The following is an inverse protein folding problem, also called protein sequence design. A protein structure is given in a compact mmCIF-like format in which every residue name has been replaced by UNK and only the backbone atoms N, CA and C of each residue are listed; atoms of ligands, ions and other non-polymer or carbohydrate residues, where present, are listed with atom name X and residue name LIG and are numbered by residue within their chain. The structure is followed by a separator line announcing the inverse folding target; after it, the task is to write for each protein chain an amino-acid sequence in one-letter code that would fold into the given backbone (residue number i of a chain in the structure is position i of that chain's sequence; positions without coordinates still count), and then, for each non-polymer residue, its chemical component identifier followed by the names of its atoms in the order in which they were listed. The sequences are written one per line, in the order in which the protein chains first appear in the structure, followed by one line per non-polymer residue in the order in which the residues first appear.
data_IF_482159240323
#
_entry.id   IF_482159240323
#
_cell.length_a   1.000
_cell.length_b   1.000
_cell.length_c   1.000
_cell.angle_alpha   90.00
_cell.angle_beta   90.00
_cell.angle_gamma   90.00
#
_symmetry.space_group_name_H-M   'P 1'
#
loop_
_entity.id
_entity.type
_entity.pdbx_description
1 polymer ?
#
# COMPACT_ATOMS: atom_id res chain seq x y z
N UNK A 1 -4.33 8.97 12.95
CA UNK A 1 -4.78 10.14 11.95
C UNK A 1 -3.04 9.63 11.49
N UNK A 2 -3.24 9.45 9.97
CA UNK A 2 -2.52 9.46 9.22
C UNK A 2 -2.21 10.85 8.46
N UNK A 3 -0.62 11.05 8.88
CA UNK A 3 0.06 12.14 7.59
C UNK A 3 -0.29 12.68 6.31
N UNK A 4 -0.77 13.56 6.02
CA UNK A 4 -0.60 13.64 4.67
C UNK A 4 0.89 13.39 3.86
N UNK A 5 1.63 13.55 4.54
CA UNK A 5 3.21 13.23 4.05
C UNK A 5 3.16 11.87 4.05
N UNK A 6 2.43 10.60 4.64
CA UNK A 6 2.80 9.40 4.63
C UNK A 6 1.66 9.27 3.69
N UNK A 7 1.01 9.71 3.58
CA UNK A 7 -0.41 9.34 1.75
C UNK A 7 1.00 9.54 0.97
N UNK A 8 1.69 10.45 0.60
CA UNK A 8 2.55 10.82 -0.61
C UNK A 8 3.51 9.53 -0.82
N UNK A 9 4.26 8.88 0.62
CA UNK A 9 5.12 8.28 0.56
C UNK A 9 4.30 6.55 0.45
N UNK A 10 3.52 6.33 1.28
CA UNK A 10 2.86 5.29 0.14
C UNK A 10 2.33 5.04 -0.67
N UNK A 11 1.64 6.30 -1.35
CA UNK A 11 1.61 6.55 -2.92
C UNK A 11 2.83 6.30 -4.32
N UNK A 12 3.48 6.22 -3.32
CA UNK A 12 5.43 6.09 -4.18
C UNK A 12 5.28 4.38 -4.19
N UNK A 13 5.49 4.20 -2.90
CA UNK A 13 5.40 2.99 -2.19
C UNK A 13 4.86 1.59 -3.11
N UNK A 14 3.85 2.11 -3.35
CA UNK A 14 2.86 1.15 -4.14
C UNK A 14 3.20 0.97 -5.82
N UNK A 15 4.27 1.57 -6.24
CA UNK A 15 4.58 1.24 -7.39
C UNK A 15 5.51 -0.37 -7.10
N UNK A 16 6.07 -0.34 -5.92
CA UNK A 16 7.20 -1.43 -5.60
C UNK A 16 6.21 -3.07 -5.11
N UNK A 17 4.67 -2.98 -5.73
CA UNK A 17 4.11 -4.21 -5.88
C UNK A 17 4.37 -4.75 -6.74
N UNK A 18 5.06 -3.83 -8.34
CA UNK A 18 4.89 -4.63 -9.22
C UNK A 18 5.65 -5.64 -9.09
N UNK A 19 5.81 -6.93 -9.50
CA UNK A 19 6.76 -7.99 -9.64
C UNK A 19 7.41 -7.83 -11.17
N UNK A 20 7.25 -7.29 -12.02
CA UNK A 20 7.91 -6.54 -13.08
C UNK A 20 9.18 -5.24 -13.38
N UNK A 21 8.92 -4.69 -12.06
CA UNK A 21 9.77 -3.03 -11.97
C UNK A 21 10.74 -3.36 -10.89
N UNK A 22 10.27 -4.27 -10.08
CA UNK A 22 11.14 -4.14 -8.81
C UNK A 22 12.10 -5.60 -8.41
N UNK A 23 13.30 -6.04 -7.80
CA UNK A 23 13.50 -7.22 -7.55
C UNK A 23 12.72 -8.09 -6.61
N UNK A 24 12.43 -7.34 -5.81
CA UNK A 24 11.88 -7.42 -4.67
C UNK A 24 10.67 -6.49 -3.83
N UNK A 25 9.58 -6.97 -4.64
CA UNK A 25 7.84 -6.46 -4.71
C UNK A 25 7.68 -6.68 -3.07
N UNK A 26 7.06 -5.40 -2.86
CA UNK A 26 5.89 -5.53 -1.49
C UNK A 26 4.58 -6.67 -1.37
N UNK A 27 5.21 -7.62 -0.35
CA UNK A 27 3.90 -8.44 -0.50
C UNK A 27 2.90 -8.20 1.14
N UNK A 28 2.18 -8.94 1.50
CA UNK A 28 1.62 -8.99 2.47
C UNK A 28 2.19 -9.18 3.72
N UNK A 29 1.92 -8.69 4.55
CA UNK A 29 2.29 -8.63 5.61
C UNK A 29 4.09 -8.06 6.00
N UNK A 30 4.36 -7.64 5.15
CA UNK A 30 5.94 -6.52 4.98
C UNK A 30 5.70 -5.11 5.46
N UNK A 31 6.38 -5.03 6.35
CA UNK A 31 6.73 -3.56 7.35
C UNK A 31 7.25 -2.50 6.63
N UNK A 32 6.32 -1.35 6.20
CA UNK A 32 7.05 -0.25 5.57
C UNK A 32 7.78 0.41 6.73
N UNK A 33 8.84 0.67 6.82
CA UNK A 33 9.67 1.73 7.47
C UNK A 33 10.39 2.62 6.39
N UNK A 34 10.25 3.91 6.85
CA UNK A 34 11.07 4.80 6.38
C UNK A 34 11.33 6.05 7.30
N UNK A 35 12.48 6.68 7.32
CA UNK A 35 12.47 7.52 8.20
C UNK A 35 12.13 8.66 7.90
N UNK A 36 11.30 9.07 6.37
CA UNK A 36 10.04 10.21 6.10
C UNK A 36 8.70 9.66 6.79
N UNK A 37 8.37 8.96 7.06
CA UNK A 37 7.11 8.07 7.86
C UNK A 37 6.75 8.84 8.89
N UNK A 38 5.86 8.98 9.13
CA UNK A 38 5.09 9.36 10.83
C UNK A 38 5.05 8.44 11.67
N UNK A 39 4.78 6.85 11.34
CA UNK A 39 5.16 5.64 11.90
C UNK A 39 5.24 4.71 10.92
N UNK A 40 5.35 3.29 12.00
CA UNK A 40 5.47 2.06 10.44
C UNK A 40 4.29 1.77 10.27
N UNK A 41 4.02 0.86 8.77
CA UNK A 41 2.93 0.72 8.17
C UNK A 41 3.02 -0.81 7.73
N UNK A 42 1.89 -1.70 8.23
CA UNK A 42 2.04 -2.74 7.93
C UNK A 42 1.02 -3.18 6.59
N UNK A 43 1.68 -3.96 5.23
CA UNK A 43 0.90 -4.52 4.49
C UNK A 43 -0.26 -5.24 4.76
N UNK A 44 -1.08 -4.72 4.60
CA UNK A 44 -2.69 -5.86 5.05
C UNK A 44 -3.01 -6.43 3.76
N UNK A 45 -2.74 -6.25 2.59
CA UNK A 45 -2.86 -6.74 1.35
C UNK A 45 -2.34 -5.66 -0.03
N UNK A 46 -1.90 -6.36 -1.12
CA UNK A 46 -1.84 -5.76 -2.47
C UNK A 46 -2.33 -6.61 -3.60
N UNK A 47 -2.47 -5.84 -4.59
CA UNK A 47 -3.16 -5.95 -6.15
C UNK A 47 -1.75 -5.66 -6.70
N UNK A 48 -1.83 -6.78 -7.60
CA UNK A 48 -1.23 -6.72 -8.81
C UNK A 48 -1.70 -7.52 -10.03
N UNK A 49 -2.52 -6.84 -10.64
CA UNK A 49 -3.26 -7.15 -11.81
C UNK A 49 -2.43 -6.68 -13.18
N UNK A 50 -1.54 -7.37 -13.82
CA UNK A 50 -0.93 -7.36 -15.24
C UNK A 50 -1.61 -7.19 -16.09
N UNK A 51 -3.13 -8.03 -15.86
CA UNK A 51 -3.90 -7.86 -17.32
C UNK A 51 -4.60 -6.44 -17.38
N UNK A 52 -4.41 -5.55 -16.59
CA UNK A 52 -5.04 -4.39 -16.23
C UNK A 52 -4.35 -3.29 -15.68
N UNK A 53 -3.12 -3.87 -15.34
CA UNK A 53 -2.07 -2.41 -15.28
C UNK A 53 -2.12 -2.10 -13.28
N UNK A 54 -3.12 -2.76 -12.78
CA UNK A 54 -3.37 -2.55 -11.57
C UNK A 54 -2.80 -2.58 -10.34
N UNK A 55 -1.92 -1.91 -9.80
CA UNK A 55 -0.68 -1.37 -8.72
C UNK A 55 -1.47 -1.02 -7.78
N UNK A 56 -1.94 -1.61 -5.92
CA UNK A 56 -2.29 -1.12 -5.34
C UNK A 56 -1.59 -2.27 -4.02
N UNK A 57 -2.10 -1.21 -2.90
CA UNK A 57 -2.11 -1.66 -1.80
C UNK A 57 -2.91 -1.10 -0.76
N UNK A 58 -3.09 -2.28 0.04
CA UNK A 58 -3.81 -1.64 1.67
C UNK A 58 -2.70 -2.13 2.90
N UNK A 59 -2.59 -0.96 3.43
CA UNK A 59 -1.53 -0.56 4.30
C UNK A 59 -2.49 0.18 6.28
N UNK A 60 -2.07 -0.50 6.83
CA UNK A 60 -2.44 -0.09 8.50
C UNK A 60 -1.38 0.41 9.04
N UNK A 61 -0.92 1.71 10.27
CA UNK A 61 -0.18 1.49 10.94
C UNK A 61 -0.08 0.40 11.87
N UNK A 62 0.59 0.52 12.56
CA UNK A 62 1.30 -0.35 13.56
C UNK A 62 2.21 0.03 14.92
N UNK A 63 1.63 -0.04 16.19
CA UNK A 63 2.15 0.25 17.24
C UNK A 63 3.73 -0.26 17.47
N UNK A 64 4.86 0.11 18.27
CA UNK A 64 5.65 -0.26 19.18
C UNK A 64 5.89 -1.52 18.81
N UNK A 65 4.68 -2.35 19.32
CA UNK A 65 5.17 -3.53 19.30
C UNK A 65 4.54 -4.67 18.29
N UNK A 66 4.46 -4.61 17.21
CA UNK A 66 4.18 -4.28 16.39
C UNK A 66 2.86 -5.13 15.73
N UNK A 67 1.65 -4.82 16.19
CA UNK A 67 0.38 -4.59 16.46
C UNK A 67 -0.25 -3.88 15.39
N UNK A 68 -0.92 -4.41 14.68
CA UNK A 68 -1.63 -3.80 13.55
C UNK A 68 -3.19 -3.09 14.17
N UNK A 69 -3.07 -1.27 14.18
CA UNK A 69 -4.26 -0.32 14.56
C UNK A 69 -5.02 -0.59 13.26
N UNK A 70 -6.22 -1.28 13.23
CA UNK A 70 -6.92 -1.83 12.04
C UNK A 70 -8.26 -0.14 12.03
N UNK A 71 -8.29 0.39 13.49
CA UNK A 71 -8.98 1.62 13.15
C UNK A 71 -8.81 2.56 12.00
N UNK A 72 -7.94 2.65 10.95
CA UNK A 72 -7.53 3.52 10.27
C UNK A 72 -6.90 2.51 8.97
N UNK A 73 -7.38 2.18 8.14
CA UNK A 73 -6.81 1.68 6.78
C UNK A 73 -6.35 2.87 5.48
N UNK A 74 -5.07 2.73 4.44
CA UNK A 74 -5.41 3.28 3.62
C UNK A 74 -5.06 2.38 2.21
N UNK A 75 -5.81 2.52 1.36
CA UNK A 75 -5.50 1.86 0.29
C UNK A 75 -4.36 3.04 -0.97
N UNK A 76 -3.16 2.38 -0.92
CA UNK A 76 -2.62 3.76 -1.91
C UNK A 76 -2.34 2.79 -3.57
N UNK A 77 -2.45 4.18 -4.08
CA UNK A 77 -2.46 3.14 -5.68
C UNK A 77 -1.33 4.24 -5.99
N UNK A 78 -0.58 4.16 -7.29
CA UNK A 78 0.39 4.76 -7.57
C UNK A 78 -0.27 6.08 -8.98
N UNK A 79 0.43 7.18 -8.78
CA UNK A 79 -0.01 8.62 -9.09
C UNK A 79 0.29 9.16 -10.67
N UNK A 80 0.76 7.96 -11.00
CA UNK A 80 1.09 8.19 -12.57
C UNK A 80 1.60 7.36 -13.70
N UNK A 81 0.59 6.30 -13.75
CA UNK A 81 0.61 5.01 -14.74
C UNK A 81 -0.46 4.87 -15.84
N UNK A 82 -1.21 6.20 -16.39
CA UNK A 82 -2.30 6.60 -16.75
C UNK A 82 -2.25 5.84 -17.88
N UNK A 83 -1.55 5.01 -18.45
CA UNK A 83 -1.82 4.09 -19.48
C UNK A 83 -2.39 2.64 -19.23
N UNK A 84 -2.77 2.51 -18.40
CA UNK A 84 -3.20 0.91 -17.87
C UNK A 84 -3.83 1.35 -16.41
N UNK A 85 -5.08 1.91 -16.40
CA UNK A 85 -5.95 1.69 -14.99
C UNK A 85 -7.69 1.89 -15.22
N UNK A 86 -7.98 0.48 -15.49
CA UNK A 86 -9.24 0.20 -14.88
C UNK A 86 -9.25 -0.11 -13.28
N UNK A 87 -9.04 0.43 -12.24
CA UNK A 87 -8.89 0.05 -10.75
C UNK A 87 -10.37 0.02 -10.23
N UNK A 88 -10.59 -1.24 -10.51
CA UNK A 88 -11.80 -1.98 -9.50
C UNK A 88 -11.43 -1.67 -8.22
N UNK A 89 -11.91 -0.93 -7.23
CA UNK A 89 -11.84 -1.32 -5.73
C UNK A 89 -13.13 -1.89 -5.14
N UNK A 90 -13.44 -2.78 -5.33
CA UNK A 90 -13.85 -3.89 -4.23
C UNK A 90 -13.93 -3.76 -2.78
N UNK A 91 -14.45 -3.53 -1.88
CA UNK A 91 -14.43 -2.96 -0.28
C UNK A 91 -15.71 -4.43 0.32
N UNK A 92 -15.15 -5.08 0.73
CA UNK A 92 -15.79 -5.84 1.60
C UNK A 92 -14.50 -6.62 2.75
N UNK A 93 -14.99 -5.55 3.55
CA UNK A 93 -14.42 -6.23 4.97
C UNK A 93 -15.79 -6.37 5.66
N UNK A 94 -15.78 -7.88 5.43
CA UNK A 94 -16.43 -8.69 6.84
C UNK A 94 -15.86 -9.07 7.92
N UNK A 95 -16.78 -8.60 8.62
CA UNK A 95 -15.93 -8.89 10.33
C UNK A 95 -16.10 -10.34 10.65
#
# INVERSE_FOLDING_TARGET
MIAEQDNRILSDMAYNVDRKKVDVPLKKGNIIKNKNLSQNYKVIKVEDNSKNGMQAMAVAPIDKHGKVDSTEVVIAYPGTNFSDTIVKIVNVITE
#
